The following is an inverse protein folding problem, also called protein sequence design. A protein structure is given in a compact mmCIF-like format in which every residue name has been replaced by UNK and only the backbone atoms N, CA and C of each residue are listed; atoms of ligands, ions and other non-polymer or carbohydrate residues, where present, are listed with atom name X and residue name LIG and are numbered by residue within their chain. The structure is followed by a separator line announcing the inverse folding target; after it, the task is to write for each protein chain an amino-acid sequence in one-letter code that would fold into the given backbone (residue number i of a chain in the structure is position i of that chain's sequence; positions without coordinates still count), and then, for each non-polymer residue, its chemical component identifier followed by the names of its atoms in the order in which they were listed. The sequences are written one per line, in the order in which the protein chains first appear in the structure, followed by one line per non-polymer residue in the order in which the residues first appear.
data_IF_940810796582
#
_entry.id   IF_940810796582
#
_cell.length_a   1.000
_cell.length_b   1.000
_cell.length_c   1.000
_cell.angle_alpha   90.00
_cell.angle_beta   90.00
_cell.angle_gamma   90.00
#
_symmetry.space_group_name_H-M   'P 1'
#
loop_
_entity.id
_entity.type
_entity.pdbx_description
1 polymer ?
#
# COMPACT_ATOMS: atom_id res chain seq x y z
N UNK A 1 -5.21 -5.63 14.99
CA UNK A 1 -4.24 -6.52 14.97
C UNK A 1 -3.51 -6.91 14.07
N UNK A 2 -2.46 -7.31 14.29
CA UNK A 2 -1.77 -7.51 12.99
C UNK A 2 -2.09 -8.84 12.15
N UNK A 3 -1.23 -9.08 11.34
CA UNK A 3 -2.00 -10.29 9.96
C UNK A 3 -0.99 -11.39 11.03
N UNK A 4 0.13 -11.15 11.37
CA UNK A 4 0.47 -12.50 12.20
C UNK A 4 0.16 -12.89 13.88
N UNK A 5 -0.49 -11.96 14.48
CA UNK A 5 -1.53 -12.24 15.62
C UNK A 5 -3.01 -12.43 15.14
N UNK A 6 -3.64 -12.60 13.83
CA UNK A 6 -4.56 -13.37 13.35
C UNK A 6 -4.36 -14.58 13.30
N UNK A 7 -2.93 -14.62 12.61
CA UNK A 7 -2.80 -16.01 12.03
C UNK A 7 -2.31 -17.02 13.18
N UNK A 8 -1.51 -16.66 14.27
CA UNK A 8 -1.31 -17.24 15.33
C UNK A 8 -2.41 -17.52 16.17
N UNK A 9 -3.62 -16.30 16.56
CA UNK A 9 -4.59 -17.41 17.31
C UNK A 9 -5.53 -18.16 16.58
N UNK A 10 -5.85 -18.61 15.36
CA UNK A 10 -6.44 -19.34 14.73
C UNK A 10 -5.65 -20.66 14.85
N UNK A 11 -4.49 -20.94 15.17
CA UNK A 11 -3.68 -21.94 15.19
C UNK A 11 -3.42 -22.70 13.85
N UNK A 12 -3.71 -22.44 12.71
CA UNK A 12 -4.00 -22.67 11.70
C UNK A 12 -2.77 -22.03 10.66
N UNK A 13 -2.35 -22.18 9.97
CA UNK A 13 -0.99 -22.04 9.04
C UNK A 13 -1.62 -21.00 7.61
N UNK A 14 -1.06 -20.05 7.26
CA UNK A 14 -1.57 -19.33 5.99
C UNK A 14 -1.72 -20.25 4.94
N UNK A 15 -1.55 -21.51 4.89
CA UNK A 15 -1.99 -22.31 3.87
C UNK A 15 -2.69 -23.53 4.46
N UNK A 16 -3.52 -23.36 5.19
CA UNK A 16 -4.78 -23.72 5.69
C UNK A 16 -6.08 -23.09 5.71
N UNK A 17 -6.27 -21.44 5.24
CA UNK A 17 -7.07 -20.87 5.62
C UNK A 17 -7.75 -20.76 4.19
N UNK A 18 -9.25 -21.08 4.61
CA UNK A 18 -9.86 -21.27 3.56
C UNK A 18 -10.53 -19.98 2.62
N UNK A 19 -11.02 -19.60 1.78
CA UNK A 19 -10.57 -18.48 0.07
C UNK A 19 -11.70 -17.10 0.73
N UNK A 20 -12.49 -17.91 2.40
CA UNK A 20 -13.72 -17.07 2.85
C UNK A 20 -13.28 -16.10 3.46
N UNK A 21 -11.86 -17.07 5.06
CA UNK A 21 -11.40 -16.29 5.77
C UNK A 21 -10.54 -15.36 5.03
N UNK A 22 -9.88 -16.30 4.30
CA UNK A 22 -8.92 -14.81 3.36
C UNK A 22 -9.63 -13.44 2.97
N UNK A 23 -10.90 -13.78 2.05
CA UNK A 23 -11.70 -12.59 1.82
C UNK A 23 -12.12 -11.94 3.02
N UNK A 24 -12.43 -12.52 3.58
CA UNK A 24 -12.98 -11.57 5.14
C UNK A 24 -11.93 -10.64 5.83
N UNK A 25 -10.11 -11.46 5.87
CA UNK A 25 -9.59 -10.47 6.26
C UNK A 25 -8.96 -9.27 5.19
N UNK A 26 -9.28 -9.61 4.10
CA UNK A 26 -8.74 -8.72 2.85
C UNK A 26 -9.86 -7.74 3.48
N UNK A 27 -10.81 -7.59 3.42
CA UNK A 27 -12.24 -6.82 3.62
C UNK A 27 -11.66 -5.74 4.70
N UNK A 28 -11.42 -6.32 5.80
CA UNK A 28 -11.00 -5.98 7.40
C UNK A 28 -9.86 -4.98 6.80
N UNK A 29 -8.56 -5.27 6.77
CA UNK A 29 -7.52 -5.05 6.38
C UNK A 29 -7.64 -3.84 5.10
N UNK A 30 -8.13 -3.66 4.30
CA UNK A 30 -8.45 -2.09 2.99
C UNK A 30 -9.44 -1.55 3.73
N UNK A 31 -10.43 -2.06 4.80
CA UNK A 31 -10.70 -0.83 5.25
C UNK A 31 -10.15 0.02 6.45
N UNK A 32 -8.84 -0.70 7.42
CA UNK A 32 -8.20 -0.15 8.35
C UNK A 32 -7.47 0.48 7.28
N UNK A 33 -6.99 0.29 6.05
CA UNK A 33 -6.01 0.90 5.08
C UNK A 33 -6.54 2.40 4.81
N UNK A 34 -8.08 2.44 4.77
CA UNK A 34 -8.73 3.56 4.18
C UNK A 34 -9.06 4.64 5.81
N UNK A 35 -9.01 3.63 6.86
CA UNK A 35 -9.22 4.77 8.08
C UNK A 35 -7.71 5.22 8.62
N UNK A 36 -6.80 4.78 8.35
CA UNK A 36 -5.22 5.06 8.04
C UNK A 36 -5.00 6.47 7.36
N UNK A 37 -5.35 6.11 5.82
CA UNK A 37 -5.12 7.21 5.04
C UNK A 37 -6.26 8.67 5.63
N UNK A 38 -7.28 8.26 5.69
CA UNK A 38 -8.01 9.54 6.48
C UNK A 38 -7.65 10.28 7.34
N UNK A 39 -7.03 9.70 8.44
CA UNK A 39 -6.35 10.06 10.07
C UNK A 39 -4.86 10.52 9.29
N UNK A 40 -4.39 10.69 8.27
CA UNK A 40 -3.21 11.25 7.60
C UNK A 40 -3.45 12.37 7.21
N UNK A 41 -4.43 11.98 5.85
CA UNK A 41 -5.24 13.30 5.13
C UNK A 41 -5.55 14.54 6.47
N UNK A 42 -6.51 14.22 7.38
CA UNK A 42 -6.98 15.19 8.53
C UNK A 42 -5.73 15.60 9.48
N UNK A 43 -4.53 14.68 9.67
CA UNK A 43 -3.64 15.40 10.36
C UNK A 43 -2.11 16.37 9.46
N UNK A 44 -2.68 16.04 7.83
CA UNK A 44 -1.73 16.96 6.83
C UNK A 44 -2.82 18.47 7.50
N UNK A 45 -3.80 18.10 7.02
CA UNK A 45 -4.72 19.22 6.98
C UNK A 45 -4.70 20.12 8.68
N UNK A 46 -4.51 19.80 9.55
CA UNK A 46 -4.24 20.52 10.76
C UNK A 46 -2.69 20.60 10.52
N UNK A 47 -2.26 20.33 10.52
CA UNK A 47 0.07 21.09 10.20
C UNK A 47 -0.18 22.15 9.52
N UNK A 48 -1.21 21.89 8.07
CA UNK A 48 -1.15 23.45 7.37
C UNK A 48 -1.71 24.14 8.02
N UNK A 49 -2.82 24.27 8.72
CA UNK A 49 -3.82 24.93 9.89
C UNK A 49 -2.42 25.59 10.79
N UNK A 50 -1.95 24.69 11.44
CA UNK A 50 -0.99 25.02 12.19
C UNK A 50 -0.09 25.90 12.18
N UNK A 51 0.49 25.53 10.44
CA UNK A 51 1.70 26.75 9.94
C UNK A 51 0.88 27.69 9.48
N UNK A 52 -0.08 27.81 8.88
CA UNK A 52 -0.43 29.16 8.56
C UNK A 52 -0.70 29.83 9.94
N UNK A 53 -1.41 29.42 10.80
CA UNK A 53 -1.40 30.48 12.16
C UNK A 53 -0.33 30.54 12.67
N UNK A 54 0.57 29.76 12.75
CA UNK A 54 2.12 30.17 12.91
C UNK A 54 3.10 31.48 12.27
N UNK A 55 2.15 31.55 10.69
CA UNK A 55 2.87 32.68 10.20
C UNK A 55 2.23 33.89 10.43
N UNK A 56 0.80 33.57 10.87
CA UNK A 56 -0.03 34.98 11.23
C UNK A 56 0.26 36.07 12.89
N UNK A 57 0.76 34.84 13.36
CA UNK A 57 0.70 35.36 15.05
C UNK A 57 2.38 35.91 15.01
N UNK A 58 1.97 36.86 15.98
CA UNK A 58 3.01 37.81 15.90
C UNK A 58 3.80 37.61 17.75
N UNK A 59 3.23 37.08 18.81
CA UNK A 59 3.76 36.83 19.88
C UNK A 59 5.08 35.49 19.54
N UNK A 60 5.92 36.13 19.71
CA UNK A 60 6.92 35.07 20.08
C UNK A 60 6.83 33.76 21.07
N UNK A 61 6.24 33.58 21.91
CA UNK A 61 5.82 32.90 22.82
C UNK A 61 5.19 31.92 22.13
N UNK A 62 3.89 32.15 21.58
CA UNK A 62 2.68 31.28 20.78
C UNK A 62 3.52 30.81 19.84
N UNK A 63 4.51 31.59 18.68
CA UNK A 63 4.66 31.32 17.82
C UNK A 63 5.85 29.74 17.94
N UNK A 64 6.37 29.89 19.60
CA UNK A 64 7.16 28.68 19.92
C UNK A 64 6.39 27.48 20.20
N UNK A 65 5.32 27.62 20.74
CA UNK A 65 3.92 26.52 21.36
C UNK A 65 3.52 26.03 19.51
N UNK A 66 3.22 27.10 18.83
CA UNK A 66 2.89 26.26 17.56
C UNK A 66 3.74 25.62 16.42
N UNK A 67 5.44 25.92 17.00
CA UNK A 67 5.95 25.19 16.26
C UNK A 67 6.45 23.71 16.49
N UNK A 68 5.98 23.81 18.12
CA UNK A 68 6.34 22.50 18.51
C UNK A 68 4.93 21.47 18.50
N UNK A 69 3.86 22.43 18.58
CA UNK A 69 2.68 21.58 18.27
C UNK A 69 2.76 20.92 16.36
N UNK A 70 3.13 22.12 15.60
CA UNK A 70 3.83 21.26 14.25
C UNK A 70 4.85 20.13 14.13
N UNK A 71 5.40 19.86 14.83
CA UNK A 71 7.07 18.70 15.13
C UNK A 71 6.21 17.70 15.83
N UNK A 72 5.19 18.19 16.56
CA UNK A 72 4.46 16.82 17.15
C UNK A 72 3.23 16.36 16.01
N UNK A 73 2.72 16.75 14.94
CA UNK A 73 1.74 16.74 14.49
C UNK A 73 2.61 15.75 13.03
N UNK A 74 3.57 16.38 13.07
CA UNK A 74 4.16 16.14 11.96
C UNK A 74 5.40 14.22 12.32
N UNK A 75 5.38 13.98 13.37
CA UNK A 75 5.48 12.90 14.07
C UNK A 75 4.40 12.15 14.47
N UNK A 76 3.51 12.58 14.34
CA UNK A 76 1.89 11.83 14.49
C UNK A 76 1.90 11.04 12.96
N UNK A 77 1.91 11.90 11.95
CA UNK A 77 2.30 11.68 10.25
C UNK A 77 2.81 10.72 9.74
N UNK A 78 4.19 10.76 10.62
CA UNK A 78 4.92 10.05 9.98
C UNK A 78 4.25 8.27 10.62
N UNK A 79 4.41 8.50 12.05
CA UNK A 79 3.95 7.21 12.55
C UNK A 79 2.90 6.33 11.79
N UNK A 80 1.71 6.82 11.82
CA UNK A 80 0.45 6.88 10.95
C UNK A 80 1.14 6.54 9.63
N UNK A 81 1.90 7.27 8.50
CA UNK A 81 2.17 6.70 7.69
C UNK A 81 3.35 5.08 7.39
N UNK A 82 3.88 5.28 8.55
CA UNK A 82 4.46 3.55 8.89
C UNK A 82 3.73 2.37 9.04
N UNK A 83 2.51 3.12 10.26
CA UNK A 83 1.16 1.68 9.85
C UNK A 83 0.73 1.46 9.10
N UNK A 84 0.50 2.35 7.92
CA UNK A 84 -0.28 2.46 6.74
C UNK A 84 0.60 1.48 5.90
N UNK A 85 2.16 1.51 5.88
CA UNK A 85 2.69 0.79 5.14
C UNK A 85 2.83 -0.42 5.43
N UNK A 86 2.80 -0.90 6.82
CA UNK A 86 2.58 -2.14 7.27
C UNK A 86 1.44 -2.94 6.88
N UNK A 87 0.06 -2.14 7.34
CA UNK A 87 -1.04 -2.68 6.60
C UNK A 87 -1.61 -3.00 5.05
N UNK A 88 -0.46 -2.29 4.44
CA UNK A 88 -0.55 -2.27 3.19
C UNK A 88 -0.01 -3.68 2.70
N UNK A 89 1.21 -3.97 3.22
CA UNK A 89 1.94 -5.61 2.90
C UNK A 89 1.06 -6.04 3.59
N UNK A 90 0.17 -6.68 4.69
CA UNK A 90 -0.26 -7.65 5.34
C UNK A 90 -1.37 -7.27 4.36
N UNK A 91 -2.02 -6.25 4.00
CA UNK A 91 -2.87 -6.46 2.82
C UNK A 91 -2.52 -7.43 1.44
N UNK A 92 -1.44 -7.37 1.29
CA UNK A 92 -0.79 -7.97 -0.33
C UNK A 92 -1.23 -9.37 0.07
N UNK A 93 -0.32 -9.71 1.16
CA UNK A 93 0.36 -11.09 1.35
C UNK A 93 -1.38 -11.81 1.65
N UNK A 94 -2.25 -11.63 1.84
CA UNK A 94 -3.77 -12.03 2.64
C UNK A 94 -4.09 -11.97 1.06
N UNK A 95 -4.12 -11.14 0.27
CA UNK A 95 -4.44 -10.82 -0.70
C UNK A 95 -3.88 -12.04 -2.24
N UNK A 96 -2.31 -12.05 -1.99
CA UNK A 96 -1.92 -13.02 -2.77
C UNK A 96 -2.32 -14.19 -2.91
N UNK A 97 -2.43 -14.52 -1.01
CA UNK A 97 -2.51 -16.02 -0.81
C UNK A 97 -4.09 -16.66 -1.09
N UNK A 98 -5.17 -15.57 -1.06
CA UNK A 98 -6.90 -15.64 -2.03
C UNK A 98 -6.54 -16.06 -3.22
N UNK A 99 -5.43 -15.11 -3.74
CA UNK A 99 -5.64 -15.53 -4.98
C UNK A 99 -4.62 -17.14 -5.28
N UNK A 100 -3.74 -17.44 -4.71
CA UNK A 100 -3.36 -18.70 -4.41
C UNK A 100 -4.33 -19.89 -5.12
N UNK A 101 -5.06 -19.24 -3.80
CA UNK A 101 -5.65 -20.48 -3.05
C UNK A 101 -7.29 -20.84 -4.64
N UNK A 102 -7.50 -19.54 -4.98
CA UNK A 102 -8.60 -19.47 -6.08
C UNK A 102 -7.80 -20.00 -7.03
N UNK A 103 -6.62 -20.50 -7.67
CA UNK A 103 -5.76 -20.79 -8.92
C UNK A 103 -5.59 -22.57 -8.32
N UNK A 104 -5.04 -22.56 -7.26
CA UNK A 104 -5.37 -24.19 -6.77
C UNK A 104 -6.28 -24.91 -6.34
N UNK A 105 -7.63 -24.33 -6.40
CA UNK A 105 -8.65 -24.98 -6.37
C UNK A 105 -9.07 -25.35 -7.94
N UNK A 106 -8.75 -24.16 -8.76
CA UNK A 106 -8.84 -23.96 -10.62
C UNK A 106 -8.15 -25.09 -10.49
N UNK A 107 -6.98 -25.39 -10.03
CA UNK A 107 -5.90 -26.31 -10.61
C UNK A 107 -5.59 -27.92 -10.25
N UNK A 108 -5.96 -27.96 -9.22
CA UNK A 108 -6.91 -29.55 -8.28
C UNK A 108 -7.62 -30.00 -9.54
N UNK A 109 -8.63 -29.34 -10.23
CA UNK A 109 -9.51 -29.66 -11.13
C UNK A 109 -8.38 -30.16 -12.48
N UNK A 110 -7.15 -29.81 -12.72
CA UNK A 110 -6.22 -30.20 -13.90
C UNK A 110 -5.13 -30.49 -13.31
N UNK A 111 -4.68 -30.60 -12.11
CA UNK A 111 -3.85 -32.12 -11.80
C UNK A 111 -2.39 -31.22 -11.19
N UNK A 112 -1.97 -29.66 -10.61
CA UNK A 112 -1.12 -29.21 -10.36
C UNK A 112 -0.88 -28.61 -9.03
N UNK A 113 0.26 -29.03 -8.10
CA UNK A 113 0.82 -28.77 -7.40
C UNK A 113 1.48 -27.46 -6.71
N UNK A 114 0.27 -26.56 -7.22
CA UNK A 114 0.79 -24.99 -6.15
C UNK A 114 1.15 -24.48 -4.98
N UNK A 115 2.57 -23.87 -4.99
CA UNK A 115 3.33 -23.70 -3.61
C UNK A 115 2.93 -23.92 -2.48
N UNK A 116 3.61 -24.26 -1.61
CA UNK A 116 2.46 -24.18 -0.22
C UNK A 116 3.94 -23.76 0.46
N UNK A 117 3.45 -22.63 0.90
CA UNK A 117 4.23 -21.64 1.98
C UNK A 117 4.87 -22.01 2.94
N UNK A 118 6.11 -22.10 3.11
CA UNK A 118 6.77 -23.17 4.31
C UNK A 118 6.82 -22.39 5.57
N UNK A 119 6.77 -22.90 6.84
CA UNK A 119 7.33 -21.68 8.09
C UNK A 119 7.93 -20.78 8.32
N UNK A 120 9.56 -21.32 7.50
CA UNK A 120 10.41 -20.46 7.06
C UNK A 120 9.99 -18.98 6.27
N UNK A 121 9.06 -19.63 5.38
CA UNK A 121 9.01 -18.37 3.85
C UNK A 121 7.80 -17.13 5.33
N UNK A 122 6.99 -17.73 6.46
CA UNK A 122 6.36 -17.12 6.89
C UNK A 122 6.99 -15.99 8.08
N UNK A 123 8.36 -16.56 8.24
CA UNK A 123 9.31 -15.86 9.31
C UNK A 123 9.89 -14.75 8.73
N UNK A 124 10.51 -15.19 6.78
CA UNK A 124 10.59 -14.13 6.27
C UNK A 124 9.30 -12.96 5.94
N UNK A 125 8.61 -13.63 5.56
CA UNK A 125 7.44 -11.88 5.49
C UNK A 125 7.25 -11.45 6.54
N UNK A 126 7.69 -11.93 7.82
CA UNK A 126 7.12 -11.22 8.74
C UNK A 126 7.63 -10.34 9.04
N UNK A 127 9.44 -10.25 8.94
CA UNK A 127 10.12 -9.68 9.11
C UNK A 127 10.32 -8.89 8.40
N UNK A 128 10.31 -8.91 7.05
CA UNK A 128 9.41 -7.90 5.95
C UNK A 128 8.62 -7.15 6.17
N UNK A 129 7.12 -7.69 6.41
CA UNK A 129 6.13 -6.46 7.11
C UNK A 129 6.49 -5.61 8.03
N UNK A 130 7.42 -5.80 8.85
CA UNK A 130 7.75 -4.95 10.13
C UNK A 130 9.03 -4.07 9.90
N UNK A 131 9.43 -4.66 8.59
CA UNK A 131 10.63 -3.59 8.13
C UNK A 131 10.24 -1.99 7.54
N UNK A 132 10.26 -1.06 7.92
CA UNK A 132 9.93 0.04 7.34
C UNK A 132 10.41 0.68 6.23
N UNK A 133 11.84 0.22 6.30
CA UNK A 133 12.58 0.66 4.96
C UNK A 133 12.20 -0.30 3.68
N UNK A 134 11.20 -1.23 3.64
CA UNK A 134 10.90 -2.10 2.77
C UNK A 134 9.31 -1.06 2.04
N UNK A 135 9.29 -0.61 1.09
CA UNK A 135 7.89 0.09 0.81
C UNK A 135 7.09 -1.10 0.20
N UNK A 136 6.03 -0.71 0.00
CA UNK A 136 4.77 -1.46 -0.34
C UNK A 136 5.25 -2.68 -1.87
N UNK A 137 5.99 -1.69 -2.83
CA UNK A 137 5.87 -2.55 -3.99
C UNK A 137 7.12 -2.79 -3.98
N UNK A 138 8.00 -2.57 -3.14
CA UNK A 138 9.62 -3.78 -2.85
C UNK A 138 8.85 -5.00 -2.29
N UNK A 139 7.69 -5.06 -1.38
CA UNK A 139 7.60 -6.11 -0.60
C UNK A 139 6.40 -6.50 -1.66
N UNK A 140 5.46 -6.28 -2.89
CA UNK A 140 5.18 -6.83 -3.50
C UNK A 140 5.64 -7.64 -4.59
N UNK A 141 7.08 -7.09 -4.96
CA UNK A 141 8.38 -7.97 -5.71
C UNK A 141 8.91 -9.04 -5.09
N UNK A 142 9.13 -8.87 -4.00
CA UNK A 142 9.45 -9.63 -2.84
C UNK A 142 8.90 -11.24 -2.61
N UNK A 143 7.89 -10.94 -2.54
CA UNK A 143 6.36 -11.85 -2.58
C UNK A 143 6.36 -12.50 -3.71
N UNK A 144 5.68 -11.75 -4.50
CA UNK A 144 5.74 -12.46 -6.04
C UNK A 144 6.74 -14.08 -6.70
N UNK A 145 8.32 -13.05 -6.36
CA UNK A 145 9.35 -14.11 -6.17
C UNK A 145 9.16 -15.14 -5.26
N UNK A 146 9.10 -14.85 -4.06
CA UNK A 146 8.97 -15.99 -3.15
C UNK A 146 7.55 -17.03 -3.07
N UNK A 147 6.36 -16.61 -3.92
CA UNK A 147 5.38 -17.41 -4.27
C UNK A 147 5.47 -17.77 -5.71
N UNK A 148 6.53 -17.47 -6.38
CA UNK A 148 6.88 -18.20 -7.88
C UNK A 148 5.70 -17.18 -8.48
N UNK A 149 4.69 -16.71 -8.19
CA UNK A 149 3.66 -16.01 -8.99
C UNK A 149 3.88 -15.25 -10.06
N UNK A 150 3.82 -15.93 -11.65
CA UNK A 150 3.70 -14.61 -13.02
C UNK A 150 3.28 -13.44 -12.59
N UNK A 151 4.23 -12.87 -13.54
CA UNK A 151 3.56 -11.21 -13.10
C UNK A 151 2.13 -10.93 -14.13
N UNK A 152 2.04 -12.07 -14.58
CA UNK A 152 0.68 -12.18 -15.50
C UNK A 152 -0.39 -12.46 -14.51
N UNK A 153 -0.44 -13.35 -13.41
CA UNK A 153 -1.17 -14.15 -12.74
C UNK A 153 -1.09 -12.79 -11.19
N UNK A 154 0.07 -12.00 -10.98
CA UNK A 154 -0.14 -11.34 -9.84
C UNK A 154 -1.47 -9.69 -10.18
N UNK A 155 -2.00 -9.27 -9.38
CA UNK A 155 -2.48 -8.01 -9.55
C UNK A 155 -1.70 -6.71 -8.49
N UNK A 156 -0.92 -6.53 -9.33
CA UNK A 156 -0.11 -5.36 -9.10
C UNK A 156 -0.56 -4.18 -8.25
N UNK A 157 -0.59 -4.06 -7.28
CA UNK A 157 -0.73 -2.61 -6.39
C UNK A 157 -1.22 -1.63 -7.43
N UNK A 158 -0.02 -1.32 -8.36
CA UNK A 158 0.07 -0.04 -8.94
C UNK A 158 -0.39 -1.01 -10.75
N UNK A 159 -1.31 -0.35 -11.19
CA UNK A 159 -1.82 -0.32 -12.50
C UNK A 159 -0.88 0.10 -13.36
N UNK A 160 -0.34 -0.55 -14.53
CA UNK A 160 0.54 0.61 -15.26
C UNK A 160 0.14 2.01 -15.45
N UNK A 161 -1.54 2.15 -15.41
CA UNK A 161 -1.93 3.28 -15.39
C UNK A 161 -2.04 4.43 -14.25
N UNK A 162 -1.81 3.43 -13.34
CA UNK A 162 -1.49 4.13 -11.75
C UNK A 162 0.15 4.73 -11.81
N UNK A 163 0.87 3.59 -12.28
CA UNK A 163 2.19 4.07 -12.66
C UNK A 163 2.64 5.37 -13.42
N UNK A 164 1.90 5.61 -14.32
CA UNK A 164 2.26 6.64 -14.96
C UNK A 164 1.70 8.18 -14.42
N UNK A 165 0.83 7.69 -13.96
CA UNK A 165 -0.13 9.19 -12.72
C UNK A 165 1.40 9.59 -11.60
N UNK A 166 1.60 8.24 -11.29
CA UNK A 166 2.86 8.66 -10.14
C UNK A 166 3.96 9.10 -10.73
N UNK A 167 4.29 8.83 -11.85
CA UNK A 167 5.61 9.41 -12.57
C UNK A 167 5.67 10.70 -13.23
N UNK A 168 4.18 11.15 -13.28
CA UNK A 168 3.90 12.75 -13.50
C UNK A 168 3.93 13.60 -12.14
N UNK A 169 3.49 12.87 -11.01
CA UNK A 169 3.48 13.53 -9.65
C UNK A 169 4.98 13.87 -9.20
N UNK A 170 6.22 12.87 -9.56
CA UNK A 170 6.94 13.08 -8.73
C UNK A 170 7.87 13.78 -10.08
N UNK A 171 7.52 14.16 -11.08
CA UNK A 171 7.65 15.35 -12.11
C UNK A 171 7.65 16.41 -11.49
N UNK A 172 6.04 17.03 -10.94
CA UNK A 172 5.91 17.71 -10.06
C UNK A 172 6.31 17.90 -8.88
N UNK A 173 6.96 17.05 -8.29
CA UNK A 173 7.91 17.32 -7.04
C UNK A 173 9.39 17.61 -7.53
N UNK A 174 9.95 17.35 -8.32
CA UNK A 174 10.94 17.59 -9.00
C UNK A 174 11.18 19.07 -9.56
N UNK A 175 9.94 19.67 -10.12
CA UNK A 175 9.63 21.10 -10.50
C UNK A 175 9.61 21.17 -12.40
N UNK A 176 9.58 19.56 -12.96
CA UNK A 176 9.72 19.41 -14.28
C UNK A 176 8.79 20.13 -14.61
N UNK A 177 7.45 19.64 -14.30
CA UNK A 177 5.52 20.19 -14.71
C UNK A 177 5.61 21.01 -12.92
N UNK A 178 5.04 22.16 -13.52
CA UNK A 178 4.70 23.60 -11.79
C UNK A 178 3.09 24.22 -12.12
N UNK A 179 2.58 23.42 -13.43
CA UNK A 179 1.16 23.75 -13.49
C UNK A 179 0.61 22.95 -13.10
N UNK A 180 -0.83 22.76 -12.05
CA UNK A 180 -1.67 21.79 -12.21
C UNK A 180 -2.14 21.33 -13.05
N UNK A 181 -2.98 21.99 -13.89
CA UNK A 181 -3.70 21.82 -15.19
C UNK A 181 -2.61 20.85 -15.97
N UNK A 182 -1.44 21.34 -16.35
CA UNK A 182 -0.82 20.84 -17.34
C UNK A 182 -0.78 19.47 -16.86
N UNK A 183 -0.30 19.40 -15.23
CA UNK A 183 0.11 17.93 -14.35
C UNK A 183 -1.32 17.03 -14.89
N UNK A 184 -2.50 17.53 -14.88
CA UNK A 184 -3.54 16.91 -14.98
C UNK A 184 -3.56 16.40 -16.42
N UNK A 185 -3.41 17.08 -17.29
CA UNK A 185 -4.04 16.86 -18.70
C UNK A 185 -2.71 15.31 -19.08
N UNK A 186 -1.78 15.82 -18.48
CA UNK A 186 -0.50 14.53 -19.20
C UNK A 186 -1.00 13.82 -18.55
N UNK A 187 -1.51 13.76 -17.22
CA UNK A 187 -1.55 11.87 -16.68
C UNK A 187 -2.84 11.39 -17.38
N UNK A 188 -3.72 12.26 -17.76
CA UNK A 188 -5.46 11.55 -18.60
C UNK A 188 -4.46 11.00 -19.83
N UNK A 189 -3.30 12.24 -20.37
CA UNK A 189 -3.24 11.71 -21.56
C UNK A 189 -2.44 10.24 -21.74
N UNK A 190 -1.16 10.15 -21.13
CA UNK A 190 -0.16 9.11 -20.52
C UNK A 190 -1.70 8.25 -20.29
N UNK A 191 -2.40 7.83 -19.52
CA UNK A 191 -3.04 6.98 -19.34
C UNK A 191 -4.28 6.37 -20.14
N UNK A 192 -5.00 7.50 -21.06
CA UNK A 192 -5.59 6.88 -21.98
C UNK A 192 -4.77 6.35 -23.35
N UNK A 193 -3.49 7.26 -24.16
CA UNK A 193 -2.48 6.52 -24.60
C UNK A 193 -2.36 4.71 -24.32
N UNK A 194 -2.26 4.54 -23.10
CA UNK A 194 -1.47 3.16 -22.82
C UNK A 194 -3.07 2.14 -22.99
N UNK A 195 -4.21 2.79 -22.48
CA UNK A 195 -5.76 2.05 -22.67
C UNK A 195 -5.67 1.94 -24.30
N UNK A 196 -5.64 2.47 -24.92
CA UNK A 196 -5.55 2.50 -26.34
C UNK A 196 -4.14 1.61 -26.86
N UNK A 197 -3.23 1.46 -26.42
CA UNK A 197 -2.17 0.49 -26.94
C UNK A 197 -2.36 -1.19 -26.13
N UNK A 198 -3.24 -1.01 -25.09
CA UNK A 198 -3.81 -2.22 -24.81
C UNK A 198 -4.29 -2.51 -25.07
N UNK A 199 -6.05 -2.04 -26.24
CA UNK A 199 -6.65 -2.46 -26.97
C UNK A 199 -6.64 -2.45 -28.37
N UNK A 200 -5.32 -2.13 -29.00
CA UNK A 200 -4.95 -2.64 -30.15
C UNK A 200 -3.83 -3.32 -30.60
N UNK A 201 -3.16 -3.96 -29.28
CA UNK A 201 -2.45 -5.00 -29.32
C UNK A 201 -3.34 -6.82 -29.08
N UNK A 202 -4.49 -6.52 -29.46
CA UNK A 202 -5.61 -7.94 -28.72
C UNK A 202 -6.05 -7.99 -30.31
#
# INVERSE_FOLDING_TARGET
MGLFDWLTKRGKALSQMTRQELRRQELLLDRERQQLHKKIQDAAGKKQEIFQRGREEKSPEVRRMLAQEFDLKTTEQLMMGRQLNIRSKEYLTVSRMRMLRENADRAKSRGSRLGLISEKDLIALEKMIANDSITSEMYQERLDDMLQVSATDGESILTPGSKQVLDVWEQMDTGLISDEGQAFDEAERRVRERHQQAEGAS
#
